data_IF_898424779700
#
_entry.id   IF_898424779700
#
_cell.length_a   1.000
_cell.length_b   1.000
_cell.length_c   1.000
_cell.angle_alpha   90.00
_cell.angle_beta   90.00
_cell.angle_gamma   90.00
#
_symmetry.space_group_name_H-M   'P 1'
#
loop_
_entity.id
_entity.type
_entity.pdbx_description
1 polymer ?
#
# COMPACT_ATOMS: atom_id res chain seq x y z
N UNK A 1 -29.13 9.03 29.41
CA UNK A 1 -30.05 8.51 27.82
C UNK A 1 -28.95 8.63 26.82
N UNK A 2 -27.84 8.17 26.00
CA UNK A 2 -27.33 8.61 25.76
C UNK A 2 -28.36 9.05 24.12
N UNK A 3 -27.21 10.54 23.69
CA UNK A 3 -28.42 11.47 22.57
C UNK A 3 -28.07 11.15 21.49
N UNK A 4 -29.41 10.38 20.43
CA UNK A 4 -29.69 9.86 19.77
C UNK A 4 -29.42 11.14 18.68
N UNK A 5 -28.74 12.19 18.86
CA UNK A 5 -28.91 13.16 17.69
C UNK A 5 -28.28 12.55 16.64
N UNK A 6 -29.32 12.68 15.15
CA UNK A 6 -28.59 11.88 14.30
C UNK A 6 -27.49 12.58 14.25
N UNK A 7 -26.30 11.91 13.38
CA UNK A 7 -24.55 12.45 12.89
C UNK A 7 -24.97 13.69 11.88
N UNK A 8 -24.42 14.57 12.19
CA UNK A 8 -24.03 15.62 11.41
C UNK A 8 -23.00 15.02 10.11
N UNK A 9 -23.67 15.92 8.77
CA UNK A 9 -22.76 15.20 8.18
C UNK A 9 -21.16 16.08 8.14
N UNK A 10 -20.22 15.25 7.29
CA UNK A 10 -18.65 15.74 7.72
C UNK A 10 -18.83 16.04 6.33
N UNK A 11 -18.79 17.93 6.44
CA UNK A 11 -18.72 18.87 5.40
C UNK A 11 -17.12 19.49 5.48
N UNK A 12 -16.28 19.04 6.87
CA UNK A 12 -14.76 19.51 6.53
C UNK A 12 -14.12 18.54 7.48
N UNK A 13 -12.87 18.92 7.26
CA UNK A 13 -11.70 18.00 8.00
C UNK A 13 -12.29 18.31 9.91
N UNK A 14 -12.09 19.36 10.06
CA UNK A 14 -12.65 19.70 11.86
C UNK A 14 -13.79 18.68 12.25
N UNK A 15 -14.88 18.88 11.33
CA UNK A 15 -16.15 18.05 12.15
C UNK A 15 -15.94 16.75 11.24
N UNK A 16 -14.95 16.44 10.69
CA UNK A 16 -14.19 14.92 11.03
C UNK A 16 -13.52 14.50 12.11
N UNK A 17 -12.62 15.62 12.04
CA UNK A 17 -12.03 15.17 13.69
C UNK A 17 -12.93 15.69 14.52
N UNK A 18 -13.81 16.27 14.91
CA UNK A 18 -14.81 16.00 16.26
C UNK A 18 -15.35 15.49 16.15
N UNK A 19 -16.33 14.40 14.83
CA UNK A 19 -17.04 13.58 15.04
C UNK A 19 -16.19 12.24 15.25
N UNK A 20 -15.19 12.25 15.26
CA UNK A 20 -14.35 10.77 15.45
C UNK A 20 -13.68 11.14 17.43
N UNK A 21 -13.42 11.87 17.74
CA UNK A 21 -13.14 12.47 19.23
C UNK A 21 -14.95 11.75 19.83
N UNK A 22 -15.92 12.49 19.55
CA UNK A 22 -17.13 11.57 20.18
C UNK A 22 -17.01 10.49 20.44
N UNK A 23 -16.47 9.72 19.10
CA UNK A 23 -16.80 8.17 19.02
C UNK A 23 -15.54 7.45 19.98
N UNK A 24 -14.66 8.18 19.89
CA UNK A 24 -13.25 7.71 21.15
C UNK A 24 -13.59 7.83 22.20
N UNK A 25 -14.87 8.81 22.59
CA UNK A 25 -15.06 8.65 23.80
C UNK A 25 -14.23 9.43 24.80
N UNK A 26 -13.57 10.26 24.54
CA UNK A 26 -12.97 10.68 24.48
C UNK A 26 -12.45 12.76 24.32
N UNK A 27 -11.62 13.68 24.91
CA UNK A 27 -11.28 14.95 24.65
C UNK A 27 -9.99 14.45 23.84
N UNK A 28 -9.99 15.06 22.66
CA UNK A 28 -8.90 15.12 21.70
C UNK A 28 -7.32 15.26 22.41
N UNK A 29 -6.52 14.72 21.92
CA UNK A 29 -5.10 15.12 22.63
C UNK A 29 -4.78 17.06 22.46
N UNK A 30 -4.41 17.31 23.39
CA UNK A 30 -4.04 19.05 23.09
C UNK A 30 -3.78 19.16 22.28
N UNK A 31 -2.58 18.78 21.66
CA UNK A 31 -1.93 19.17 20.28
C UNK A 31 -2.89 18.91 18.79
N UNK A 32 -3.65 18.00 19.07
CA UNK A 32 -4.52 17.53 17.91
C UNK A 32 -5.49 18.67 17.75
N UNK A 33 -6.38 18.56 19.09
CA UNK A 33 -7.13 19.94 19.29
C UNK A 33 -7.27 21.05 18.62
N UNK A 34 -5.51 21.78 19.26
CA UNK A 34 -5.41 23.14 18.17
C UNK A 34 -4.87 23.01 17.12
N UNK A 35 -4.70 21.63 16.41
CA UNK A 35 -3.91 21.70 15.35
C UNK A 35 -4.92 22.77 14.35
N UNK A 36 -3.84 23.86 13.23
CA UNK A 36 -4.65 24.42 12.17
C UNK A 36 -4.87 23.38 10.96
N UNK A 37 -4.26 22.52 10.91
CA UNK A 37 -4.80 21.75 9.77
C UNK A 37 -5.34 20.36 10.62
N UNK A 38 -6.69 20.28 10.51
CA UNK A 38 -7.02 18.67 11.08
C UNK A 38 -7.13 17.72 10.47
N UNK A 39 -6.82 17.85 9.12
CA UNK A 39 -6.62 16.47 7.94
C UNK A 39 -5.09 16.11 8.23
N UNK A 40 -3.99 16.83 8.44
CA UNK A 40 -2.56 16.59 8.96
C UNK A 40 -2.93 15.71 9.83
N UNK A 41 -3.53 16.36 11.29
CA UNK A 41 -3.38 15.72 12.37
C UNK A 41 -3.82 14.10 12.26
N UNK A 42 -5.28 13.88 11.72
CA UNK A 42 -5.32 13.21 11.53
C UNK A 42 -4.63 11.99 10.72
N UNK A 43 -4.11 12.62 9.95
CA UNK A 43 -3.06 11.72 8.93
C UNK A 43 -1.59 11.07 10.18
N UNK A 44 -1.00 12.37 10.80
CA UNK A 44 0.32 12.09 11.32
C UNK A 44 0.19 11.75 12.64
N UNK A 45 -0.86 11.93 13.88
CA UNK A 45 -1.23 12.17 15.23
C UNK A 45 -0.80 10.03 15.63
N UNK A 46 -0.01 10.22 16.40
CA UNK A 46 0.29 8.44 16.68
C UNK A 46 -0.58 7.88 17.80
N UNK A 47 -0.99 9.05 18.30
CA UNK A 47 -1.85 8.68 19.98
C UNK A 47 -3.45 8.13 19.02
N UNK A 48 -3.85 8.94 18.09
CA UNK A 48 -5.28 9.33 17.78
C UNK A 48 -5.28 7.74 16.56
N UNK A 49 -3.74 7.43 15.86
CA UNK A 49 -4.18 6.10 14.82
C UNK A 49 -3.65 5.14 15.76
N UNK A 50 -3.18 5.10 17.22
CA UNK A 50 -3.20 4.08 17.63
C UNK A 50 -4.49 3.79 18.38
N UNK A 51 -5.25 4.80 19.02
CA UNK A 51 -6.56 4.67 19.59
C UNK A 51 -7.90 3.80 18.38
N UNK A 52 -7.33 4.73 17.20
CA UNK A 52 -8.41 3.97 16.29
C UNK A 52 -8.32 2.83 15.38
N UNK A 53 -7.33 2.64 15.55
CA UNK A 53 -6.48 1.06 15.39
C UNK A 53 -6.31 -0.07 16.14
N UNK A 54 -6.54 0.46 17.08
CA UNK A 54 -6.88 -0.50 18.75
C UNK A 54 -8.35 -0.52 18.63
N UNK A 55 -9.31 0.34 18.81
CA UNK A 55 -10.77 -0.41 18.00
C UNK A 55 -11.27 -0.57 17.08
N UNK A 56 -10.34 -0.67 15.67
CA UNK A 56 -10.51 -1.09 14.37
C UNK A 56 -10.48 -2.90 15.18
N UNK A 57 -9.30 -2.83 15.56
CA UNK A 57 -8.90 -4.24 16.28
C UNK A 57 -9.80 -5.43 17.53
N UNK A 58 -10.09 -4.30 17.94
CA UNK A 58 -10.96 -4.87 19.01
C UNK A 58 -12.14 -5.55 18.35
N UNK A 59 -12.77 -7.03 19.16
CA UNK A 59 -13.42 -7.92 19.07
C UNK A 59 -14.97 -7.59 18.49
N UNK A 60 -15.12 -6.77 18.35
CA UNK A 60 -16.83 -6.06 18.12
C UNK A 60 -17.05 -5.41 17.08
N UNK A 61 -15.61 -5.11 17.07
CA UNK A 61 -15.41 -3.92 15.57
C UNK A 61 -16.07 -4.39 13.83
N UNK A 62 -16.52 -3.55 12.83
CA UNK A 62 -17.06 -4.26 11.57
C UNK A 62 -18.33 -4.49 11.81
N UNK A 63 -19.34 -4.77 13.12
CA UNK A 63 -20.42 -4.70 12.33
C UNK A 63 -21.25 -3.95 12.04
N UNK A 64 -22.49 -4.16 11.44
CA UNK A 64 -23.39 -2.86 10.84
C UNK A 64 -24.01 -1.73 11.48
N UNK A 65 -23.67 -1.79 12.91
CA UNK A 65 -23.67 -0.39 13.53
C UNK A 65 -22.72 -0.07 13.90
N UNK A 66 -21.73 -0.23 13.87
CA UNK A 66 -20.49 0.02 14.41
C UNK A 66 -20.43 1.43 13.87
N UNK A 67 -19.94 2.71 14.41
CA UNK A 67 -19.77 3.83 14.44
C UNK A 67 -18.90 4.50 13.82
N UNK A 68 -17.69 3.74 14.41
CA UNK A 68 -16.10 4.10 13.72
C UNK A 68 -16.09 3.88 11.98
N UNK A 69 -16.73 2.35 11.95
CA UNK A 69 -16.87 2.30 10.18
C UNK A 69 -18.03 3.06 9.48
N UNK A 70 -18.63 3.33 10.19
CA UNK A 70 -19.91 4.71 9.00
C UNK A 70 -18.74 6.10 9.39
N UNK A 71 -18.06 6.60 10.27
CA UNK A 71 -17.42 7.36 10.19
C UNK A 71 -16.10 7.27 9.22
N UNK A 72 -15.68 6.54 9.04
CA UNK A 72 -14.45 6.17 7.87
C UNK A 72 -15.39 6.29 6.78
N UNK A 73 -16.48 5.20 6.34
CA UNK A 73 -17.14 5.67 5.30
C UNK A 73 -17.70 7.08 4.72
N UNK A 74 -18.25 7.73 5.90
CA UNK A 74 -18.31 9.39 5.59
C UNK A 74 -17.41 9.86 5.50
N UNK A 75 -16.90 10.10 6.32
CA UNK A 75 -15.21 10.86 5.94
C UNK A 75 -14.66 10.62 4.77
N UNK A 76 -14.76 9.51 4.29
CA UNK A 76 -14.18 8.91 2.79
C UNK A 76 -14.91 9.81 1.66
N UNK A 77 -16.35 9.55 2.14
CA UNK A 77 -17.13 10.05 0.82
C UNK A 77 -17.43 11.84 1.19
N UNK A 78 -17.01 12.07 1.84
CA UNK A 78 -17.20 13.89 1.74
C UNK A 78 -16.06 14.36 0.46
N UNK A 79 -15.11 13.44 -0.28
CA UNK A 79 -14.58 14.01 -1.41
C UNK A 79 -13.30 14.88 -0.86
N UNK A 80 -13.10 15.34 -0.01
CA UNK A 80 -11.89 15.95 1.01
C UNK A 80 -10.39 15.11 0.54
N UNK A 81 -9.42 15.70 -0.24
CA UNK A 81 -8.42 14.43 -0.68
C UNK A 81 -7.36 14.51 0.62
N UNK A 82 -7.35 15.26 1.57
CA UNK A 82 -6.46 15.12 2.97
C UNK A 82 -7.13 14.24 3.54
N UNK A 83 -8.47 14.37 3.81
CA UNK A 83 -9.89 13.48 4.68
C UNK A 83 -9.51 11.80 4.12
N UNK A 84 -9.71 11.46 2.56
CA UNK A 84 -9.39 10.42 1.63
C UNK A 84 -8.04 9.91 1.99
N UNK A 85 -7.06 10.98 2.28
CA UNK A 85 -5.29 10.64 2.74
C UNK A 85 -5.34 10.00 4.06
N UNK A 86 -6.20 10.77 4.92
CA UNK A 86 -6.23 10.19 6.63
C UNK A 86 -7.11 8.77 6.36
N UNK A 87 -8.06 8.37 5.84
CA UNK A 87 -9.14 7.42 5.64
C UNK A 87 -8.24 6.47 5.71
N UNK A 88 -6.99 6.48 4.20
CA UNK A 88 -6.39 5.25 3.39
C UNK A 88 -5.24 4.91 4.67
N UNK A 89 -4.73 5.53 5.43
CA UNK A 89 -3.93 5.41 6.37
C UNK A 89 -4.27 4.13 7.24
N UNK A 90 -5.68 3.61 7.37
CA UNK A 90 -6.52 2.78 8.29
C UNK A 90 -6.83 1.30 7.36
N UNK A 91 -6.44 1.90 6.14
CA UNK A 91 -6.59 0.52 5.29
C UNK A 91 -5.98 -0.97 5.33
N UNK A 92 -4.91 -0.51 5.98
CA UNK A 92 -3.92 -2.00 6.28
C UNK A 92 -4.68 -2.49 7.38
N UNK A 93 -5.04 -1.46 8.46
CA UNK A 93 -5.90 -2.38 9.83
C UNK A 93 -6.95 -2.89 9.15
N UNK A 94 -8.05 -2.22 8.42
CA UNK A 94 -9.56 -2.06 8.16
C UNK A 94 -9.35 -3.56 7.35
N UNK A 95 -8.49 -4.06 6.55
CA UNK A 95 -8.21 -5.09 4.94
C UNK A 95 -7.45 -6.49 6.63
N UNK A 96 -6.35 -6.25 6.99
CA UNK A 96 -6.37 -6.54 8.00
C UNK A 96 -6.95 -7.89 8.82
N UNK A 97 -7.87 -6.89 9.40
CA UNK A 97 -8.94 -7.60 10.39
C UNK A 97 -10.16 -7.89 9.39
N UNK A 98 -10.48 -7.51 8.45
CA UNK A 98 -11.41 -7.93 7.67
C UNK A 98 -10.89 -9.39 7.04
N UNK A 99 -9.84 -9.49 6.41
CA UNK A 99 -9.66 -10.42 5.74
C UNK A 99 -9.32 -11.83 7.09
N UNK A 100 -8.94 -11.40 7.92
CA UNK A 100 -8.72 -12.82 9.15
C UNK A 100 -10.31 -13.03 9.68
N UNK A 101 -11.03 -12.05 9.81
CA UNK A 101 -12.52 -12.80 10.41
C UNK A 101 -13.16 -12.97 9.30
N UNK A 102 -12.99 -12.62 8.18
CA UNK A 102 -14.22 -13.00 6.83
C UNK A 102 -14.14 -14.74 6.77
N UNK A 103 -12.63 -15.67 7.29
CA UNK A 103 -12.67 -16.53 7.36
C UNK A 103 -13.14 -17.38 8.71
N UNK A 104 -13.83 -16.76 9.79
CA UNK A 104 -14.94 -16.99 10.50
C UNK A 104 -15.70 -17.19 10.45
N UNK A 105 -16.66 -15.99 9.11
CA UNK A 105 -18.02 -16.31 9.22
C UNK A 105 -18.69 -15.54 10.13
N UNK A 106 -17.96 -14.44 10.80
CA UNK A 106 -18.61 -13.27 11.48
C UNK A 106 -19.25 -12.30 10.47
N UNK A 107 -20.57 -11.82 10.98
CA UNK A 107 -21.01 -10.66 10.46
C UNK A 107 -20.27 -9.26 10.21
N UNK A 108 -19.49 -8.68 9.20
CA UNK A 108 -18.50 -7.51 9.03
C UNK A 108 -19.24 -6.51 8.58
N UNK A 109 -20.31 -6.44 8.31
CA UNK A 109 -20.96 -4.96 7.31
C UNK A 109 -20.73 -4.00 7.72
N UNK A 110 -20.18 -3.63 8.39
CA UNK A 110 -19.34 -2.34 8.70
C UNK A 110 -18.50 -2.14 7.84
N UNK A 111 -17.37 -3.13 8.18
CA UNK A 111 -16.17 -3.58 7.24
C UNK A 111 -16.29 -3.13 5.90
N UNK A 112 -17.40 -3.68 5.26
CA UNK A 112 -17.42 -4.43 4.39
C UNK A 112 -18.36 -3.23 3.58
N UNK A 113 -19.25 -2.18 3.77
CA UNK A 113 -19.21 -0.98 3.39
C UNK A 113 -18.57 0.08 3.42
N UNK A 114 -17.32 0.34 3.95
CA UNK A 114 -16.09 0.62 4.03
C UNK A 114 -15.36 0.04 2.64
N UNK A 115 -14.54 -0.93 2.96
CA UNK A 115 -14.56 -1.84 1.85
C UNK A 115 -15.06 -1.40 0.31
N UNK A 116 -16.17 -1.50 0.08
CA UNK A 116 -17.00 -0.88 -1.04
C UNK A 116 -17.27 0.40 -1.34
N UNK A 117 -17.17 1.00 -0.74
CA UNK A 117 -16.62 2.77 -0.86
C UNK A 117 -15.61 2.82 -1.53
N UNK A 118 -14.39 2.53 -0.64
CA UNK A 118 -13.31 2.42 -1.37
C UNK A 118 -13.08 2.02 -2.48
N UNK A 119 -13.51 0.50 -2.88
CA UNK A 119 -13.65 0.08 -4.43
C UNK A 119 -14.01 0.50 -5.01
N UNK A 120 -15.57 1.40 -4.65
CA UNK A 120 -16.21 1.81 -5.84
C UNK A 120 -15.25 3.12 -6.42
N UNK A 121 -14.54 3.93 -5.13
CA UNK A 121 -13.70 4.72 -5.99
C UNK A 121 -12.35 4.49 -6.96
N UNK A 122 -11.97 3.57 -6.61
CA UNK A 122 -10.98 2.76 -7.06
C UNK A 122 -11.07 2.15 -8.67
N UNK A 123 -12.95 1.82 -8.46
CA UNK A 123 -12.77 1.46 -9.91
C UNK A 123 -13.52 2.54 -10.90
N UNK A 124 -13.60 3.67 -10.31
CA UNK A 124 -14.13 4.97 -10.69
C UNK A 124 -12.90 5.44 -11.55
N UNK A 125 -11.80 5.93 -10.51
CA UNK A 125 -10.32 6.16 -10.90
C UNK A 125 -9.55 5.65 -11.91
N UNK A 126 -9.96 4.35 -12.29
CA UNK A 126 -9.61 3.93 -13.65
C UNK A 126 -10.41 3.76 -14.74
N UNK A 127 -11.56 4.49 -14.89
CA UNK A 127 -12.31 4.51 -15.95
C UNK A 127 -13.48 3.56 -16.30
N UNK A 128 -13.97 3.25 -14.70
CA UNK A 128 -15.05 2.30 -14.82
C UNK A 128 -14.97 1.46 -16.29
N UNK A 129 -15.10 0.25 -15.81
CA UNK A 129 -14.69 -1.11 -16.87
C UNK A 129 -13.71 -1.10 -18.02
N UNK A 130 -12.65 0.03 -17.89
CA UNK A 130 -11.34 -0.27 -18.38
C UNK A 130 -10.10 -0.91 -17.84
N UNK A 131 -9.66 -1.99 -18.96
CA UNK A 131 -8.41 -2.92 -18.28
C UNK A 131 -7.48 -1.59 -17.95
N UNK A 132 -6.55 -2.13 -16.92
CA UNK A 132 -5.61 -1.44 -16.46
C UNK A 132 -4.20 -1.88 -17.60
N UNK A 133 -3.54 -0.83 -18.44
CA UNK A 133 -2.47 -1.57 -19.69
C UNK A 133 -1.36 -0.50 -19.34
N UNK A 134 -0.21 -1.37 -19.57
CA UNK A 134 1.44 -0.31 -19.88
C UNK A 134 1.78 -1.04 -21.19
N UNK A 135 1.82 0.22 -22.07
CA UNK A 135 2.88 -0.18 -23.13
C UNK A 135 4.55 -0.51 -22.68
N UNK A 136 4.83 -1.96 -23.25
CA UNK A 136 6.29 -2.30 -22.86
C UNK A 136 6.95 -1.62 -23.64
N UNK A 137 8.41 -1.43 -23.20
CA UNK A 137 9.39 -0.53 -23.69
C UNK A 137 10.12 -1.16 -24.34
N UNK A 138 10.42 -0.60 -25.81
CA UNK A 138 11.09 -1.84 -26.76
C UNK A 138 12.33 -1.19 -27.66
N UNK A 139 13.55 -1.80 -27.40
CA UNK A 139 14.64 -1.02 -27.37
C UNK A 139 14.97 -0.66 -29.51
N UNK A 140 14.04 -1.59 -29.90
CA UNK A 140 13.88 -0.91 -31.06
C UNK A 140 13.60 0.58 -31.49
N UNK A 141 12.51 0.87 -30.71
CA UNK A 141 11.84 1.79 -30.58
C UNK A 141 13.09 3.26 -29.80
N UNK A 142 13.06 4.61 -30.77
CA UNK A 142 14.36 5.31 -29.41
C UNK A 142 12.94 5.93 -28.36
N UNK A 143 13.46 6.19 -27.32
CA UNK A 143 13.23 6.59 -25.74
C UNK A 143 13.88 7.82 -25.47
N UNK A 144 13.17 8.29 -24.34
CA UNK A 144 14.30 9.11 -23.92
C UNK A 144 15.06 9.61 -23.08
N UNK A 145 15.74 8.02 -22.98
CA UNK A 145 17.23 7.49 -22.54
C UNK A 145 18.40 6.54 -23.24
N UNK A 146 17.46 6.46 -24.90
CA UNK A 146 17.97 5.50 -25.79
C UNK A 146 17.64 6.14 -27.26
N UNK A 147 18.73 6.12 -28.00
CA UNK A 147 18.73 6.39 -29.40
C UNK A 147 18.38 4.71 -29.81
N UNK A 148 17.96 4.35 -31.01
CA UNK A 148 18.01 3.01 -31.79
C UNK A 148 18.64 3.15 -32.61
N UNK A 149 20.03 2.52 -32.23
CA UNK A 149 21.17 2.38 -33.31
C UNK A 149 20.93 2.24 -34.77
N UNK A 150 19.82 1.38 -34.98
CA UNK A 150 19.60 1.44 -36.79
C UNK A 150 18.17 1.88 -36.58
N UNK A 151 17.67 3.06 -37.14
CA UNK A 151 16.81 3.61 -37.42
C UNK A 151 15.62 2.84 -38.37
N UNK A 152 14.34 1.63 -37.66
CA UNK A 152 13.67 1.17 -38.23
C UNK A 152 13.59 1.22 -39.91
N UNK A 153 14.19 0.44 -40.77
CA UNK A 153 13.68 0.95 -42.23
C UNK A 153 12.45 0.36 -42.92
N UNK A 154 11.44 1.09 -41.44
CA UNK A 154 10.22 0.67 -41.78
C UNK A 154 9.71 1.96 -40.87
N UNK A 155 8.06 1.96 -40.64
CA UNK A 155 7.23 2.04 -39.83
C UNK A 155 8.09 1.79 -38.36
N UNK A 156 7.79 2.71 -37.38
CA UNK A 156 8.37 2.10 -35.91
C UNK A 156 7.68 0.71 -35.22
N UNK A 157 7.63 -0.09 -34.52
CA UNK A 157 7.32 -1.24 -34.21
C UNK A 157 6.55 -0.92 -33.38
N UNK A 158 5.01 -1.49 -34.22
CA UNK A 158 4.22 -1.45 -33.18
C UNK A 158 4.15 -1.81 -31.44
N UNK A 159 3.59 -0.17 -30.11
CA UNK A 159 3.86 -0.31 -29.24
C UNK A 159 3.37 -2.00 -28.35
N UNK A 160 3.83 -2.73 -27.92
CA UNK A 160 3.27 -4.11 -27.15
C UNK A 160 2.72 -3.87 -26.61
N UNK A 161 0.89 -3.72 -25.77
CA UNK A 161 0.50 -3.27 -24.78
C UNK A 161 -0.24 -4.48 -23.78
N UNK A 162 0.48 -4.33 -22.93
CA UNK A 162 0.40 -5.54 -21.74
C UNK A 162 -0.80 -5.22 -20.96
N UNK A 163 -1.66 -6.09 -20.30
CA UNK A 163 -2.66 -5.75 -19.50
C UNK A 163 -2.87 -6.20 -18.42
N UNK A 164 -2.53 -5.07 -17.21
CA UNK A 164 -1.78 -5.41 -16.26
C UNK A 164 -2.88 -5.34 -15.38
N UNK A 165 -3.93 -5.39 -14.83
CA UNK A 165 -5.08 -5.50 -14.82
C UNK A 165 -6.61 -5.45 -15.51
N UNK A 166 -7.43 -6.93 -15.09
CA UNK A 166 -8.31 -6.74 -16.05
C UNK A 166 -9.58 -5.72 -15.21
N UNK A 167 -10.02 -5.15 -15.95
CA UNK A 167 -11.60 -4.14 -15.77
C UNK A 167 -12.63 -4.48 -14.13
N UNK A 168 -12.44 -3.53 -13.37
CA UNK A 168 -13.00 -3.71 -11.97
C UNK A 168 -14.58 -3.10 -12.63
N UNK A 169 -15.12 -4.18 -12.29
CA UNK A 169 -16.61 -4.42 -12.55
C UNK A 169 -17.27 -3.60 -11.21
N UNK A 170 -18.79 -3.41 -11.25
CA UNK A 170 -19.13 -2.08 -10.04
C UNK A 170 -19.52 -3.56 -9.19
N UNK A 171 -19.26 -3.52 -7.85
CA UNK A 171 -19.82 -4.12 -6.66
C UNK A 171 -20.52 -3.51 -5.62
N UNK A 172 -22.01 -4.28 -5.21
CA UNK A 172 -23.03 -3.73 -4.36
C UNK A 172 -22.58 -4.46 -3.20
N UNK A 173 -21.82 -5.83 -3.04
CA UNK A 173 -21.87 -6.57 -2.16
C UNK A 173 -20.79 -7.57 -1.91
N UNK A 174 -20.24 -8.02 -0.92
CA UNK A 174 -19.47 -8.54 -0.48
C UNK A 174 -19.55 -9.51 -0.16
N UNK A 175 -18.82 -10.69 -1.22
CA UNK A 175 -18.91 -11.70 -1.79
C UNK A 175 -17.75 -12.76 -1.56
N UNK A 176 -18.12 -13.92 -0.81
CA UNK A 176 -16.24 -14.70 -0.28
C UNK A 176 -15.70 -15.01 -1.57
N UNK A 177 -16.06 -14.99 -3.14
CA UNK A 177 -15.71 -15.62 -4.10
C UNK A 177 -14.67 -13.88 -4.95
N UNK A 178 -15.24 -12.53 -4.17
CA UNK A 178 -15.25 -11.86 -4.77
C UNK A 178 -14.61 -10.19 -3.85
N UNK A 179 -14.31 -10.68 -2.62
CA UNK A 179 -14.01 -10.15 -1.11
C UNK A 179 -11.97 -10.08 -1.71
N UNK A 180 -11.29 -10.86 -2.28
CA UNK A 180 -10.00 -10.47 -2.37
C UNK A 180 -9.49 -9.82 -3.71
N UNK A 181 -10.61 -10.04 -4.27
CA UNK A 181 -10.19 -8.43 -5.49
C UNK A 181 -11.06 -7.77 -4.47
N UNK A 182 -11.82 -7.46 -4.49
CA UNK A 182 -12.29 -5.87 -3.93
C UNK A 182 -11.30 -5.66 -2.66
N UNK A 183 -10.45 -6.67 -1.83
CA UNK A 183 -9.32 -5.98 -0.69
C UNK A 183 -8.10 -5.77 -2.03
N UNK A 184 -7.77 -5.93 -2.72
CA UNK A 184 -6.92 -6.20 -3.43
C UNK A 184 -6.75 -4.88 -4.75
N UNK A 185 -8.27 -4.17 -5.17
CA UNK A 185 -8.15 -3.21 -5.18
C UNK A 185 -8.32 -1.92 -4.05
N UNK A 186 -8.64 -2.14 -2.79
CA UNK A 186 -8.45 -1.25 -1.98
C UNK A 186 -6.63 -0.88 -1.64
N UNK A 187 -5.84 -2.11 -1.50
CA UNK A 187 -4.85 -2.19 -1.32
C UNK A 187 -3.77 -1.37 -2.33
N UNK A 188 -4.55 -1.06 -3.59
CA UNK A 188 -3.56 -0.37 -4.46
C UNK A 188 -4.35 0.95 -4.68
N UNK A 189 -5.24 1.41 -3.44
CA UNK A 189 -5.24 2.99 -3.92
C UNK A 189 -4.58 2.90 -2.29
N UNK A 190 -4.14 2.13 -1.75
CA UNK A 190 -2.94 2.23 -0.76
C UNK A 190 -1.63 2.11 -0.94
N UNK A 191 -1.50 1.71 -1.70
CA UNK A 191 -0.10 1.50 -2.20
C UNK A 191 0.36 2.93 -3.16
N UNK A 192 -0.99 3.31 -3.96
CA UNK A 192 -1.12 4.75 -4.83
C UNK A 192 -0.57 6.03 -3.90
N UNK A 193 -0.76 5.89 -2.64
CA UNK A 193 0.03 6.96 -1.71
C UNK A 193 0.38 6.48 -0.32
N UNK A 194 1.23 5.35 -0.91
CA UNK A 194 2.08 5.14 -0.17
C UNK A 194 3.60 5.86 0.74
N UNK A 195 3.49 6.96 -0.50
CA UNK A 195 4.52 7.54 0.12
C UNK A 195 4.22 8.74 0.74
N UNK A 196 2.77 8.99 1.15
CA UNK A 196 2.59 9.89 1.91
C UNK A 196 1.98 9.05 3.66
N UNK A 197 2.25 7.79 3.88
CA UNK A 197 1.29 6.73 4.51
C UNK A 197 2.42 6.85 5.67
N UNK A 198 2.01 7.16 7.04
CA UNK A 198 2.70 7.55 7.89
C UNK A 198 3.48 5.63 8.29
N UNK A 199 5.15 5.51 9.11
CA UNK A 199 5.71 4.83 9.51
C UNK A 199 4.60 3.58 10.06
N UNK A 200 3.78 4.01 11.11
CA UNK A 200 3.07 2.88 11.80
C UNK A 200 1.75 2.32 10.81
N UNK A 201 1.23 2.83 9.91
CA UNK A 201 0.47 2.22 9.07
C UNK A 201 1.11 1.24 8.24
N UNK A 202 2.42 1.94 7.61
CA UNK A 202 3.67 0.92 6.86
C UNK A 202 3.63 -0.75 8.13
N UNK A 203 4.25 -0.72 9.30
CA UNK A 203 4.73 -1.40 10.21
C UNK A 203 2.98 -2.20 10.08
N UNK A 204 2.15 -1.82 10.40
CA UNK A 204 0.81 -2.68 9.99
C UNK A 204 -0.01 -3.61 9.61
N UNK A 205 0.48 -3.06 8.23
CA UNK A 205 0.69 -3.62 7.03
C UNK A 205 1.44 -4.88 6.97
N UNK A 206 2.75 -4.77 7.41
CA UNK A 206 3.55 -5.88 7.64
C UNK A 206 3.05 -6.94 8.35
N UNK A 207 2.82 -6.29 10.05
CA UNK A 207 1.75 -7.48 10.39
C UNK A 207 1.00 -8.09 10.32
N UNK A 208 0.07 -7.51 9.33
CA UNK A 208 -1.01 -8.63 8.82
C UNK A 208 -0.22 -9.33 7.56
N UNK A 209 0.96 -8.88 7.39
CA UNK A 209 1.45 -9.92 5.66
C UNK A 209 1.82 -11.54 6.09
N UNK A 210 2.52 -10.89 7.30
CA UNK A 210 2.73 -12.26 8.31
C UNK A 210 1.47 -12.87 8.91
N UNK A 211 0.75 -12.30 9.81
CA UNK A 211 -0.53 -13.52 9.75
C UNK A 211 -1.12 -13.87 8.74
N UNK A 212 -0.95 -13.19 7.52
CA UNK A 212 -2.14 -13.69 6.34
C UNK A 212 -1.43 -14.70 6.07
N UNK A 213 0.06 -15.27 5.82
CA UNK A 213 0.62 -16.15 5.32
C UNK A 213 0.99 -17.58 6.25
N UNK A 214 0.54 -17.42 7.90
CA UNK A 214 0.14 -18.24 8.72
C UNK A 214 1.33 -19.04 8.57
N UNK A 215 2.83 -18.68 8.37
CA UNK A 215 4.22 -19.45 8.12
C UNK A 215 4.49 -18.71 9.11
N UNK A 216 5.84 -19.11 9.58
CA UNK A 216 7.16 -18.67 10.38
C UNK A 216 8.12 -18.04 9.75
N UNK A 217 9.21 -16.81 9.78
CA UNK A 217 10.11 -16.39 8.85
C UNK A 217 11.56 -17.07 9.50
N UNK A 218 12.57 -17.41 8.84
CA UNK A 218 13.71 -18.12 9.25
C UNK A 218 14.18 -16.68 10.62
N UNK A 219 14.37 -15.55 10.31
CA UNK A 219 14.77 -14.84 11.08
C UNK A 219 14.09 -14.60 12.34
N UNK A 220 13.02 -15.10 13.02
CA UNK A 220 12.21 -15.47 14.13
C UNK A 220 13.26 -16.02 15.32
N UNK A 221 14.09 -17.11 14.95
CA UNK A 221 14.86 -17.72 15.55
C UNK A 221 14.51 -19.31 15.29
N UNK A 222 15.27 -20.45 16.13
CA UNK A 222 15.05 -21.77 15.45
C UNK A 222 14.31 -22.23 16.63
N UNK A 223 13.48 -21.48 17.87
CA UNK A 223 12.97 -21.96 19.19
C UNK A 223 11.30 -21.48 19.20
N UNK A 224 11.09 -20.62 18.04
CA UNK A 224 9.85 -20.09 18.99
C UNK A 224 8.70 -21.58 17.78
N UNK A 225 8.00 -22.53 18.85
CA UNK A 225 7.39 -23.49 18.76
C UNK A 225 5.74 -22.76 17.22
N UNK A 226 6.16 -23.57 16.23
CA UNK A 226 4.79 -23.57 15.23
C UNK A 226 3.76 -23.32 16.03
N UNK A 227 2.75 -21.91 15.90
CA UNK A 227 1.79 -21.31 15.76
C UNK A 227 1.06 -22.54 17.22
N UNK A 228 1.19 -22.07 18.31
CA UNK A 228 0.41 -22.97 19.36
C UNK A 228 -0.69 -23.23 19.19
N UNK A 229 -1.29 -24.22 19.57
CA UNK A 229 -2.20 -25.02 19.37
C UNK A 229 -3.96 -23.74 19.78
N UNK A 230 -4.69 -23.88 19.02
CA UNK A 230 -5.82 -22.72 19.67
C UNK A 230 -6.22 -22.67 20.70
N UNK A 231 -5.72 -23.40 21.61
CA UNK A 231 -6.31 -23.74 23.23
C UNK A 231 -5.54 -23.07 24.40
N UNK A 232 -3.97 -22.40 23.77
CA UNK A 232 -3.35 -22.29 25.13
C UNK A 232 -3.46 -20.03 24.95
N UNK A 233 -3.81 -19.67 24.49
CA UNK A 233 -3.61 -18.03 25.00
C UNK A 233 -4.71 -17.20 25.41
N UNK A 234 -5.20 -16.62 25.88
CA UNK A 234 -6.21 -15.92 26.78
C UNK A 234 -6.62 -14.42 25.66
N UNK A 235 -7.83 -14.68 25.58
CA UNK A 235 -8.57 -14.04 25.14
C UNK A 235 -8.08 -12.71 23.89
N UNK A 236 -6.94 -12.96 23.51
CA UNK A 236 -6.78 -11.97 22.21
C UNK A 236 -7.15 -12.89 20.94
N UNK A 237 -8.09 -12.40 20.00
CA UNK A 237 -8.14 -12.95 18.92
C UNK A 237 -6.96 -13.09 18.40
N UNK A 238 -6.51 -14.37 17.78
CA UNK A 238 -5.48 -14.50 17.01
C UNK A 238 -5.55 -14.30 15.38
N UNK A 239 -4.85 -13.79 15.38
CA UNK A 239 -4.96 -13.41 13.79
C UNK A 239 -4.48 -14.86 12.83
N UNK A 240 -5.29 -15.04 12.23
CA UNK A 240 -5.41 -16.73 11.22
C UNK A 240 -5.11 -16.13 9.69
N UNK A 241 -4.33 -17.72 9.57
CA UNK A 241 -3.96 -17.38 7.68
C UNK A 241 -4.95 -17.45 7.31
N UNK A 242 -4.96 -16.42 5.70
CA UNK A 242 -6.11 -16.15 4.72
C UNK A 242 -5.58 -17.06 3.32
N UNK A 243 -6.53 -17.39 2.56
CA UNK A 243 -5.97 -17.38 1.61
C UNK A 243 -5.86 -16.25 0.66
N UNK A 244 -4.96 -16.36 0.18
CA UNK A 244 -4.29 -15.05 -1.25
C UNK A 244 -4.15 -15.48 -2.46
N UNK A 245 -5.14 -15.46 -3.14
CA UNK A 245 -5.43 -15.45 -4.51
C UNK A 245 -4.26 -14.25 -5.53
N UNK A 246 -4.10 -14.29 -6.32
CA UNK A 246 -3.07 -13.69 -6.98
C UNK A 246 -3.23 -12.31 -7.47
N UNK A 247 -4.24 -11.88 -6.93
CA UNK A 247 -5.16 -10.45 -7.56
C UNK A 247 -4.91 -9.92 -6.14
N UNK A 248 -5.21 -10.38 -4.78
CA UNK A 248 -5.08 -9.67 -3.73
C UNK A 248 -3.61 -9.94 -3.23
N UNK A 249 -2.73 -10.61 -3.56
CA UNK A 249 -0.70 -11.33 -3.74
C UNK A 249 -0.40 -9.66 -4.07
N UNK A 250 -0.64 -9.54 -5.34
CA UNK A 250 0.23 -8.84 -6.67
C UNK A 250 0.28 -7.51 -5.56
N UNK A 251 -0.73 -6.79 -4.81
CA UNK A 251 -0.95 -5.61 -4.36
C UNK A 251 0.21 -5.52 -2.61
N UNK A 252 -0.26 -6.55 -2.35
CA UNK A 252 0.77 -7.17 -1.27
C UNK A 252 2.03 -7.25 -1.25
N UNK A 253 2.49 -8.00 -2.42
CA UNK A 253 4.29 -7.89 -2.89
C UNK A 253 4.77 -6.04 -3.23
N UNK A 254 3.75 -5.73 -3.70
CA UNK A 254 4.57 -4.04 -4.43
C UNK A 254 4.76 -3.89 -2.79
N UNK A 255 3.12 -3.46 -1.81
CA UNK A 255 3.51 -2.49 -0.54
C UNK A 255 4.84 -3.25 0.08
N UNK A 256 5.09 -4.61 0.58
CA UNK A 256 6.14 -4.85 1.10
C UNK A 256 7.09 -4.16 0.59
N UNK A 257 7.48 -4.54 -1.00
CA UNK A 257 8.83 -4.76 -1.79
C UNK A 257 8.99 -2.48 -1.05
N UNK A 258 7.69 -2.03 -1.26
CA UNK A 258 8.27 -0.73 -0.87
C UNK A 258 8.30 0.15 0.28
N UNK A 259 7.92 -1.13 1.23
CA UNK A 259 8.49 -0.75 2.79
C UNK A 259 10.00 -1.48 2.90
N UNK A 260 10.43 -2.40 1.96
CA UNK A 260 11.54 -2.92 1.68
C UNK A 260 12.43 -2.30 1.14
N UNK A 261 12.26 -1.43 -0.12
CA UNK A 261 13.01 -1.15 -0.88
C UNK A 261 13.16 0.52 -1.04
N UNK A 262 11.93 0.55 -0.62
CA UNK A 262 11.74 2.76 -0.51
C UNK A 262 12.56 3.16 0.16
N UNK A 263 12.56 4.75 0.54
CA UNK A 263 13.33 5.47 0.56
C UNK A 263 13.22 5.74 1.88
N UNK A 264 12.48 4.88 2.59
CA UNK A 264 12.39 4.84 4.21
C UNK A 264 14.01 4.69 4.90
N UNK A 265 14.15 5.41 5.87
CA UNK A 265 15.36 5.48 6.97
C UNK A 265 15.06 4.47 7.91
N UNK A 266 13.74 3.93 7.93
CA UNK A 266 13.72 3.13 9.12
C UNK A 266 13.95 1.73 9.10
N UNK A 267 15.00 1.35 9.85
CA UNK A 267 15.73 -0.35 9.75
C UNK A 267 14.59 -1.29 10.27
N UNK A 268 13.83 -0.70 11.35
CA UNK A 268 12.81 -1.39 12.04
C UNK A 268 11.96 -1.77 10.70
N UNK A 269 11.33 -1.06 9.66
CA UNK A 269 10.52 -1.47 8.83
C UNK A 269 10.86 -2.01 8.22
N UNK A 270 12.44 -1.85 7.47
CA UNK A 270 12.84 -2.28 6.58
C UNK A 270 13.23 -4.30 7.08
N UNK A 271 13.37 -4.55 8.48
CA UNK A 271 13.29 -5.65 9.40
C UNK A 271 11.73 -6.68 9.35
N UNK A 272 10.98 -5.55 9.33
CA UNK A 272 9.67 -5.84 9.34
C UNK A 272 9.26 -6.15 8.12
N UNK A 273 9.26 -5.30 6.98
CA UNK A 273 9.24 -5.86 5.79
C UNK A 273 10.13 -7.09 5.19
N UNK A 274 11.15 -7.16 5.36
CA UNK A 274 12.19 -8.72 5.06
C UNK A 274 11.00 -9.58 5.94
N UNK A 275 11.00 -9.84 6.80
CA UNK A 275 10.29 -10.72 7.88
C UNK A 275 9.08 -10.63 6.96
N UNK A 276 8.33 -10.00 6.93
CA UNK A 276 7.19 -10.23 5.99
C UNK A 276 7.29 -11.26 4.48
N UNK A 277 8.25 -10.89 3.40
CA UNK A 277 7.98 -11.01 2.52
C UNK A 277 8.80 -12.69 2.96
N UNK A 278 9.80 -13.13 3.85
CA UNK A 278 9.95 -13.97 4.05
C UNK A 278 9.03 -15.15 4.23
N UNK A 279 8.02 -14.36 5.22
CA UNK A 279 6.61 -15.56 5.19
C UNK A 279 5.65 -15.72 4.12
N UNK A 280 5.64 -14.59 2.99
CA UNK A 280 5.14 -14.43 2.03
C UNK A 280 5.85 -15.44 1.41
N UNK A 281 7.05 -15.67 0.97
CA UNK A 281 7.82 -16.84 -0.14
C UNK A 281 7.45 -18.13 0.49
N UNK A 282 7.57 -18.49 1.66
CA UNK A 282 7.36 -19.60 2.51
C UNK A 282 5.42 -19.78 1.79
N UNK A 283 4.86 -19.32 1.84
CA UNK A 283 3.30 -19.27 1.96
C UNK A 283 3.05 -19.64 0.80
N UNK A 284 3.70 -18.94 -1.00
CA UNK A 284 3.78 -19.00 -1.77
C UNK A 284 4.48 -20.73 -2.38
N UNK A 285 5.57 -21.09 -1.51
CA UNK A 285 5.88 -22.51 -1.86
C UNK A 285 5.27 -23.31 -1.72
N UNK A 286 4.02 -22.90 -0.23
CA UNK A 286 3.01 -24.16 0.29
C UNK A 286 1.94 -24.14 -0.82
N UNK A 287 1.35 -23.36 -1.02
CA UNK A 287 0.55 -23.05 -2.09
C UNK A 287 0.86 -23.55 -3.91
N UNK A 288 2.27 -23.66 -3.81
CA UNK A 288 2.48 -23.86 -5.17
C UNK A 288 2.31 -22.73 -6.01
N UNK A 289 1.96 -21.43 -5.71
CA UNK A 289 1.78 -20.21 -6.92
C UNK A 289 2.59 -20.00 -7.36
N UNK A 290 3.19 -20.00 -8.89
CA UNK A 290 4.44 -20.11 -9.42
C UNK A 290 4.79 -18.20 -9.29
N UNK A 291 3.85 -17.69 -10.01
CA UNK A 291 3.79 -15.61 -10.03
C UNK A 291 3.95 -15.26 -9.01
N UNK A 292 3.50 -15.80 -7.39
CA UNK A 292 3.77 -15.68 -6.35
C UNK A 292 5.09 -15.94 -5.66
N UNK A 293 5.46 -16.98 -5.71
CA UNK A 293 6.42 -17.94 -6.07
C UNK A 293 8.06 -16.70 -6.43
N UNK A 294 8.17 -16.73 -7.78
CA UNK A 294 8.82 -15.57 -8.33
C UNK A 294 8.83 -14.56 -7.67
N UNK A 295 7.69 -13.58 -7.50
CA UNK A 295 7.98 -12.39 -7.03
C UNK A 295 8.26 -12.10 -5.69
N UNK A 296 8.22 -13.03 -4.87
CA UNK A 296 8.06 -13.14 -3.19
C UNK A 296 9.89 -13.64 -3.50
N UNK A 297 10.46 -14.65 -4.07
CA UNK A 297 12.12 -14.82 -4.06
C UNK A 297 12.37 -14.03 -4.26
N UNK A 298 12.80 -13.09 -5.62
CA UNK A 298 13.03 -12.05 -6.19
C UNK A 298 13.11 -10.93 -5.11
N UNK A 299 12.06 -10.99 -4.60
CA UNK A 299 11.67 -9.46 -3.20
C UNK A 299 12.76 -10.08 -1.90
N UNK A 300 12.84 -11.44 -2.02
CA UNK A 300 13.84 -11.67 -0.13
C UNK A 300 15.80 -11.89 -1.04
N UNK A 301 15.27 -11.90 -2.27
CA UNK A 301 16.94 -11.66 -2.82
C UNK A 301 17.34 -10.43 -3.04
N UNK A 302 16.75 -9.47 -3.73
CA UNK A 302 17.14 -8.04 -3.46
C UNK A 302 16.94 -7.20 -2.29
N UNK A 303 16.57 -7.68 -0.95
CA UNK A 303 16.82 -8.17 0.34
C UNK A 303 18.25 -7.90 0.84
N UNK A 304 18.75 -8.73 0.38
CA UNK A 304 19.86 -9.53 1.00
C UNK A 304 21.37 -9.08 0.00
N UNK A 305 20.89 -8.08 -0.93
CA UNK A 305 21.60 -7.82 -1.79
C UNK A 305 22.58 -6.47 -1.36
N UNK A 306 23.85 -6.65 -1.22
CA UNK A 306 24.72 -5.72 -0.83
C UNK A 306 24.24 -4.21 -1.82
N UNK A 307 24.24 -2.68 -1.47
CA UNK A 307 24.29 -1.89 -2.28
C UNK A 307 25.14 -2.11 -2.69
N UNK A 308 26.11 -2.61 -3.73
CA UNK A 308 27.08 -1.66 -4.60
C UNK A 308 27.08 -0.79 -4.71
N UNK A 309 28.17 0.44 -4.52
CA UNK A 309 28.04 1.94 -4.71
C UNK A 309 28.50 1.50 -6.35
N UNK A 310 27.43 2.41 -6.83
CA UNK A 310 27.02 2.48 -8.36
C UNK A 310 28.54 3.01 -9.13
N UNK A 311 29.04 2.10 -10.06
CA UNK A 311 30.46 2.79 -10.41
C UNK A 311 30.51 4.24 -11.12
N UNK A 312 31.32 4.93 -10.77
CA UNK A 312 31.21 6.13 -11.27
C UNK A 312 31.88 6.45 -12.60
N UNK A 313 30.43 6.80 -13.63
CA UNK A 313 30.94 6.68 -14.61
C UNK A 313 32.27 7.01 -15.16
N UNK A 314 32.87 6.02 -15.88
CA UNK A 314 34.67 6.02 -16.13
C UNK A 314 34.05 6.83 -17.66
N UNK A 315 34.50 8.05 -17.51
CA UNK A 315 34.45 8.88 -19.05
C UNK A 315 36.16 8.52 -19.87
N UNK A 316 36.39 7.50 -20.76
CA UNK A 316 37.47 7.39 -21.01
C UNK A 316 38.24 9.32 -21.13
N UNK A 317 39.64 9.35 -20.69
CA UNK A 317 40.21 10.28 -21.22
C UNK A 317 40.24 11.18 -21.75
N UNK A 318 39.93 10.57 -22.86
CA UNK A 318 39.21 11.05 -24.44
C UNK A 318 38.08 12.04 -24.38
N UNK A 319 37.43 11.61 -23.81
CA UNK A 319 35.90 12.38 -23.66
C UNK A 319 36.17 13.72 -22.26
N UNK A 320 36.53 13.86 -22.36
CA UNK A 320 37.17 15.21 -21.02
C UNK A 320 37.97 16.01 -22.46
N UNK A 321 39.22 15.40 -22.94
CA UNK A 321 39.55 16.16 -23.35
C UNK A 321 38.51 16.92 -25.22
N UNK A 322 37.75 15.60 -25.34
CA UNK A 322 37.05 16.36 -26.74
C UNK A 322 35.40 17.34 -25.50
N UNK A 323 35.25 17.66 -24.59
CA UNK A 323 34.70 18.43 -23.79
C UNK A 323 35.74 19.94 -24.01
N UNK A 324 37.09 19.88 -23.05
CA UNK A 324 37.65 21.05 -23.09
C UNK A 324 38.01 21.38 -24.32
N UNK A 325 38.31 20.84 -25.65
CA UNK A 325 38.60 21.34 -27.01
C UNK A 325 36.86 22.14 -27.62
N UNK A 326 35.87 21.37 -27.04
CA UNK A 326 34.55 22.29 -27.58
C UNK A 326 34.73 23.35 -26.76
N UNK A 327 34.91 23.10 -25.51
CA UNK A 327 34.52 24.71 -24.71
C UNK A 327 35.66 25.43 -25.44
N UNK A 328 36.99 25.28 -25.38
CA UNK A 328 37.81 25.94 -26.64
C UNK A 328 37.38 26.50 -27.44
N UNK A 329 36.65 25.94 -28.51
CA UNK A 329 36.58 25.87 -29.55
C UNK A 329 35.28 27.15 -29.38
N UNK A 330 34.00 26.84 -28.60
CA UNK A 330 33.05 27.43 -28.34
C UNK A 330 33.84 29.13 -27.91
N UNK A 331 35.08 29.15 -27.39
CA UNK A 331 35.34 30.62 -26.81
C UNK A 331 35.92 31.13 -27.86
N UNK A 332 36.66 30.86 -28.85
CA UNK A 332 37.49 30.85 -29.96
C UNK A 332 35.97 31.46 -31.11
N UNK A 333 35.22 31.10 -31.22
CA UNK A 333 34.04 31.40 -31.97
C UNK A 333 33.70 32.97 -31.37
N UNK A 334 33.47 32.80 -30.10
CA UNK A 334 32.65 34.00 -29.38
C UNK A 334 33.62 35.48 -29.50
N UNK A 335 34.95 34.85 -29.60
CA UNK A 335 35.79 36.20 -29.46
C UNK A 335 36.14 36.49 -30.92
N UNK A 336 35.77 35.89 -31.97
CA UNK A 336 36.10 36.40 -33.40
C UNK A 336 34.91 37.06 -33.92
N UNK A 337 33.77 37.19 -33.27
CA UNK A 337 32.80 38.00 -33.71
C UNK A 337 32.57 39.55 -33.09
N UNK A 338 34.17 40.39 -32.09
CA UNK A 338 34.30 41.50 -32.18
C UNK A 338 35.01 42.32 -33.35
#
# INVERSE_FOLDING_TARGET
MPNDAPPQPIHSAKDALNALAGILGGALPGPVAAAEDPAAALLNDPDLASAVTGRLRGAGSGAGNDTLCRWLYDAFRANVPELQLAVLRFVPTLAGVYMCRAVSRKPLAGFEAVLLALYAHAAAHRGAGQAETASLPNLANPSPYHDAKVPPKGKPADLDVAVLSPPLEPHGTMRATRRARIVGAVLELYHGKLAHMPLSSKMDFCEFCVAWAGTQSKLDGADKPRLPDAAAAGGAEKWQRVPLPWELFQPVVRIVAHCLLGPTRSDELKAQAARAAECLYWRAAETVDAPALLATRSLVRLSQMVEEPIPEPSFPSGAIENMAELEAMKANILSTKN
#
